data_IF_877158173787
#
_entry.id   IF_877158173787
#
_cell.length_a   1.000
_cell.length_b   1.000
_cell.length_c   1.000
_cell.angle_alpha   90.00
_cell.angle_beta   90.00
_cell.angle_gamma   90.00
#
_symmetry.space_group_name_H-M   'P 1'
#
loop_
_entity.id
_entity.type
_entity.pdbx_description
1 polymer ?
#
# COMPACT_ATOMS: atom_id res chain seq x y z
N UNK A 1 23.51 -62.57 -10.94
CA UNK A 1 24.64 -63.44 -10.51
C UNK A 1 23.93 -64.20 -9.36
N UNK A 2 22.56 -65.16 -9.53
CA UNK A 2 21.73 -65.82 -8.44
C UNK A 2 22.41 -66.32 -7.50
N UNK A 3 21.82 -66.88 -6.52
CA UNK A 3 22.05 -67.47 -4.99
C UNK A 3 20.67 -68.18 -4.97
N UNK A 4 20.01 -69.03 -5.71
CA UNK A 4 18.73 -69.75 -5.52
C UNK A 4 18.88 -70.02 -4.09
N UNK A 5 19.21 -69.47 -2.58
CA UNK A 5 18.94 -70.00 -1.73
C UNK A 5 17.66 -71.56 -2.00
N UNK A 6 17.88 -72.75 -1.41
CA UNK A 6 17.05 -73.39 -0.94
C UNK A 6 15.75 -73.19 -0.26
N UNK A 7 14.37 -73.59 -0.83
CA UNK A 7 13.42 -72.83 0.03
C UNK A 7 13.38 -73.50 1.28
N UNK A 8 13.41 -72.66 2.17
CA UNK A 8 13.19 -73.19 3.68
C UNK A 8 12.59 -74.37 3.98
N UNK A 9 12.35 -75.30 4.77
CA UNK A 9 11.33 -75.77 5.42
C UNK A 9 10.24 -75.71 5.04
N UNK A 10 9.88 -77.04 4.57
CA UNK A 10 8.45 -77.45 4.01
C UNK A 10 7.67 -76.70 5.45
N UNK A 11 6.70 -75.53 4.88
CA UNK A 11 5.87 -75.59 6.06
C UNK A 11 4.77 -75.83 6.35
N UNK A 12 4.32 -75.60 7.54
CA UNK A 12 3.41 -76.41 8.47
C UNK A 12 1.70 -76.52 7.81
N UNK A 13 0.99 -76.86 8.17
CA UNK A 13 -0.69 -76.17 7.82
C UNK A 13 -0.96 -74.92 8.43
N UNK A 14 -0.73 -74.89 10.11
CA UNK A 14 -1.28 -73.58 10.76
C UNK A 14 0.00 -72.31 10.21
N UNK A 15 0.87 -72.30 9.54
CA UNK A 15 1.83 -71.73 9.20
C UNK A 15 1.43 -71.11 7.82
N UNK A 16 0.97 -72.00 7.03
CA UNK A 16 0.28 -71.66 4.99
C UNK A 16 -1.26 -70.94 5.78
N UNK A 17 -2.05 -71.37 6.80
CA UNK A 17 -3.38 -70.99 7.45
C UNK A 17 -2.72 -69.38 7.63
N UNK A 18 -1.91 -69.35 8.82
CA UNK A 18 -1.60 -67.59 8.72
C UNK A 18 -0.91 -66.61 7.65
N UNK A 19 -0.27 -67.59 6.56
CA UNK A 19 0.24 -66.73 5.63
C UNK A 19 -0.69 -66.74 4.67
N UNK A 20 -1.65 -67.33 4.46
CA UNK A 20 -2.65 -66.68 3.52
C UNK A 20 -3.63 -66.24 4.21
N UNK A 21 -3.79 -66.00 5.44
CA UNK A 21 -4.42 -64.74 6.53
C UNK A 21 -3.66 -63.40 6.16
N UNK A 22 -2.83 -63.51 6.52
CA UNK A 22 -1.41 -62.12 6.05
C UNK A 22 -1.82 -61.44 4.46
N UNK A 23 -1.48 -62.39 4.04
CA UNK A 23 -1.24 -62.58 2.10
C UNK A 23 -2.81 -61.94 1.92
N UNK A 24 -3.89 -62.26 2.56
CA UNK A 24 -5.21 -61.75 2.38
C UNK A 24 -5.56 -60.05 2.71
N UNK A 25 -5.08 -60.04 3.72
CA UNK A 25 -5.25 -58.90 4.67
C UNK A 25 -4.70 -57.27 3.85
N UNK A 26 -3.45 -58.00 3.44
CA UNK A 26 -2.32 -57.50 2.39
C UNK A 26 -2.72 -57.07 0.96
N UNK A 27 -3.35 -58.46 0.81
CA UNK A 27 -4.19 -57.91 -0.89
C UNK A 27 -5.55 -56.84 -0.48
N UNK A 28 -6.23 -56.84 0.57
CA UNK A 28 -7.28 -55.76 0.56
C UNK A 28 -7.23 -54.36 0.93
N UNK A 29 -5.60 -54.45 1.71
CA UNK A 29 -4.80 -53.01 1.97
C UNK A 29 -4.39 -52.39 0.95
N UNK A 30 -3.72 -52.98 -0.14
CA UNK A 30 -3.24 -52.99 -1.20
C UNK A 30 -4.74 -52.62 -2.60
N UNK A 31 -5.46 -53.10 -2.40
CA UNK A 31 -6.81 -52.74 -3.57
C UNK A 31 -7.13 -51.46 -3.03
N UNK A 32 -7.24 -51.03 -2.00
CA UNK A 32 -7.76 -50.19 -1.26
C UNK A 32 -6.99 -49.07 -1.53
N UNK A 33 -5.78 -49.54 -1.51
CA UNK A 33 -4.45 -48.20 -1.58
C UNK A 33 -5.06 -47.92 -3.32
N UNK A 34 -4.74 -48.88 -4.37
CA UNK A 34 -5.00 -48.76 -5.75
C UNK A 34 -6.18 -47.85 -6.14
N UNK A 35 -7.52 -47.91 -5.57
CA UNK A 35 -8.54 -47.20 -6.01
C UNK A 35 -8.70 -45.97 -5.09
N UNK A 36 -8.07 -45.70 -3.64
CA UNK A 36 -7.55 -44.03 -3.43
C UNK A 36 -7.08 -43.98 -4.08
N UNK A 37 -5.87 -44.09 -5.28
CA UNK A 37 -4.63 -43.46 -6.09
C UNK A 37 -5.26 -43.45 -7.38
N UNK A 38 -7.09 -43.70 -7.53
CA UNK A 38 -7.53 -43.64 -9.15
C UNK A 38 -8.47 -42.83 -9.04
N UNK A 39 -9.09 -42.67 -7.61
CA UNK A 39 -10.22 -41.67 -7.05
C UNK A 39 -9.18 -40.37 -6.95
N UNK A 40 -8.08 -40.13 -6.68
CA UNK A 40 -7.88 -38.75 -6.46
C UNK A 40 -7.66 -37.68 -7.31
N UNK A 41 -8.29 -36.56 -6.55
CA UNK A 41 -8.27 -35.24 -7.40
C UNK A 41 -7.07 -34.96 -8.31
N UNK A 42 -6.22 -34.83 -8.02
CA UNK A 42 -4.83 -34.30 -8.98
C UNK A 42 -4.77 -35.43 -9.91
N UNK A 43 -5.31 -36.62 -9.83
CA UNK A 43 -4.95 -37.87 -11.19
C UNK A 43 -5.90 -37.16 -11.92
N UNK A 44 -7.51 -37.28 -11.36
CA UNK A 44 -8.59 -37.07 -12.57
C UNK A 44 -8.21 -35.75 -13.38
N UNK A 45 -7.31 -34.67 -12.46
CA UNK A 45 -6.77 -33.60 -13.27
C UNK A 45 -5.78 -33.39 -14.23
N UNK A 46 -4.48 -34.59 -13.78
CA UNK A 46 -3.81 -34.98 -15.05
C UNK A 46 -4.22 -35.39 -16.15
N UNK A 47 -5.47 -36.41 -16.10
CA UNK A 47 -6.09 -36.90 -17.19
C UNK A 47 -6.67 -35.85 -17.99
N UNK A 48 -7.10 -35.18 -17.56
CA UNK A 48 -8.31 -33.86 -18.18
C UNK A 48 -7.58 -33.10 -19.19
N UNK A 49 -6.24 -32.35 -18.55
CA UNK A 49 -5.64 -31.04 -19.06
C UNK A 49 -4.97 -31.26 -20.12
N UNK A 50 -4.24 -30.40 -20.83
CA UNK A 50 -3.12 -30.20 -21.82
C UNK A 50 -2.00 -30.05 -21.27
N UNK A 51 -1.36 -30.98 -20.83
CA UNK A 51 0.16 -31.14 -19.97
C UNK A 51 1.42 -30.78 -20.69
N UNK A 52 2.15 -30.08 -20.44
CA UNK A 52 3.22 -29.70 -21.28
C UNK A 52 4.53 -29.35 -20.30
N UNK A 53 5.36 -29.67 -20.55
CA UNK A 53 6.72 -29.39 -19.77
C UNK A 53 7.16 -30.48 -19.01
N UNK A 54 7.58 -30.62 -17.56
CA UNK A 54 8.13 -31.02 -16.65
C UNK A 54 6.78 -32.38 -16.21
N UNK A 55 5.53 -31.43 -16.14
CA UNK A 55 4.66 -32.24 -16.07
C UNK A 55 3.81 -33.50 -16.79
N UNK A 56 3.95 -33.27 -18.46
CA UNK A 56 4.01 -34.08 -19.43
C UNK A 56 4.73 -35.09 -19.25
N UNK A 57 6.03 -35.07 -19.50
CA UNK A 57 7.07 -36.06 -18.95
C UNK A 57 6.98 -36.77 -17.71
N UNK A 58 7.15 -36.05 -16.50
CA UNK A 58 6.25 -36.96 -15.49
C UNK A 58 5.22 -38.02 -15.94
N UNK A 59 3.94 -36.94 -16.32
CA UNK A 59 2.90 -37.95 -15.81
C UNK A 59 2.88 -39.32 -17.33
N UNK A 60 3.26 -39.12 -18.16
CA UNK A 60 3.53 -40.28 -19.14
C UNK A 60 4.53 -41.72 -18.29
N UNK A 61 5.31 -41.36 -17.74
CA UNK A 61 6.17 -42.12 -16.89
C UNK A 61 5.36 -42.96 -15.67
N UNK A 62 4.25 -42.04 -14.92
CA UNK A 62 3.75 -42.45 -13.71
C UNK A 62 2.29 -42.91 -14.48
N UNK A 63 2.03 -42.98 -15.83
CA UNK A 63 0.91 -43.33 -16.25
C UNK A 63 1.38 -44.78 -16.35
N UNK A 64 2.19 -44.97 -17.47
CA UNK A 64 3.44 -46.52 -17.47
C UNK A 64 3.44 -47.16 -16.05
N UNK A 65 3.68 -46.49 -15.05
CA UNK A 65 3.80 -47.04 -14.24
C UNK A 65 2.80 -47.54 -13.37
N UNK A 66 1.71 -46.77 -13.18
CA UNK A 66 0.07 -47.07 -12.61
C UNK A 66 -0.24 -48.48 -13.62
N UNK A 67 0.25 -48.47 -15.16
CA UNK A 67 -0.62 -49.63 -15.74
C UNK A 67 0.88 -50.72 -15.52
N UNK A 68 1.75 -50.88 -15.01
CA UNK A 68 2.42 -51.90 -14.43
C UNK A 68 1.97 -52.08 -13.06
N UNK A 69 1.49 -51.14 -12.34
CA UNK A 69 1.08 -51.55 -11.45
C UNK A 69 0.22 -52.50 -10.91
N UNK A 70 -1.13 -52.15 -11.88
CA UNK A 70 -2.31 -52.52 -11.94
C UNK A 70 -2.16 -54.31 -12.54
N UNK A 71 -0.79 -54.71 -13.38
CA UNK A 71 -0.38 -55.75 -13.88
C UNK A 71 -0.09 -56.39 -13.08
N UNK A 72 0.97 -55.84 -12.14
CA UNK A 72 1.29 -56.67 -10.63
C UNK A 72 0.07 -57.32 -9.93
N UNK A 73 -0.46 -56.36 -9.44
CA UNK A 73 -1.66 -56.36 -8.56
C UNK A 73 -2.49 -57.53 -9.28
N UNK A 74 -2.73 -57.75 -10.63
CA UNK A 74 -3.43 -58.83 -10.95
C UNK A 74 -3.02 -60.22 -10.99
N UNK A 75 -1.55 -60.11 -11.57
CA UNK A 75 -0.94 -61.33 -11.33
C UNK A 75 -0.84 -61.73 -9.78
N UNK A 76 -0.54 -60.62 -8.87
CA UNK A 76 -0.70 -61.23 -7.21
C UNK A 76 -2.14 -61.62 -6.94
N UNK A 77 -2.98 -61.21 -7.31
CA UNK A 77 -4.24 -61.46 -7.22
C UNK A 77 -4.61 -62.94 -7.63
N UNK A 78 -3.92 -63.24 -9.00
CA UNK A 78 -3.61 -64.82 -9.34
C UNK A 78 -3.51 -65.90 -8.79
N UNK A 79 -2.04 -65.48 -8.25
CA UNK A 79 -1.36 -66.24 -7.21
C UNK A 79 -1.79 -66.59 -6.07
N UNK A 80 -2.54 -65.34 -5.36
CA UNK A 80 -3.49 -65.64 -4.08
C UNK A 80 -4.42 -66.43 -4.39
N UNK A 81 -5.40 -66.53 -5.95
CA UNK A 81 -6.19 -67.08 -5.72
C UNK A 81 -5.66 -69.21 -5.92
N UNK A 82 -5.21 -69.13 -6.81
CA UNK A 82 -4.54 -70.46 -6.63
C UNK A 82 -4.09 -70.91 -5.91
N UNK A 83 -2.78 -69.94 -4.97
CA UNK A 83 -3.45 -70.75 -3.27
C UNK A 83 -4.37 -71.05 -2.41
N UNK A 84 -5.27 -70.80 -2.93
CA UNK A 84 -6.52 -70.78 -1.89
C UNK A 84 -7.19 -71.58 -2.71
N UNK A 85 -7.35 -72.04 -3.65
CA UNK A 85 -7.51 -73.54 -4.78
C UNK A 85 -6.98 -74.52 -4.44
N UNK A 86 -5.23 -74.79 -3.98
CA UNK A 86 -4.76 -75.76 -3.32
C UNK A 86 -5.48 -76.05 -2.06
N UNK A 87 -5.63 -74.71 -1.34
CA UNK A 87 -5.86 -75.26 0.09
C UNK A 87 -7.31 -75.29 0.10
N UNK A 88 -8.02 -75.38 -0.76
CA UNK A 88 -9.34 -76.29 -0.73
C UNK A 88 -9.96 -77.43 -1.45
N UNK A 89 -8.66 -77.58 -2.12
CA UNK A 89 -8.69 -79.30 -2.49
C UNK A 89 -9.19 -80.44 -1.44
N UNK A 90 -10.10 -81.12 -2.27
CA UNK A 90 -10.75 -82.36 -0.76
C UNK A 90 -9.16 -82.93 0.24
N UNK A 91 -8.34 -83.12 -1.08
CA UNK A 91 -7.24 -84.19 -0.82
C UNK A 91 -5.95 -83.32 -0.18
N UNK A 92 -6.09 -81.57 0.78
CA UNK A 92 -5.12 -80.89 1.07
C UNK A 92 -4.17 -81.70 2.30
N UNK A 93 -4.51 -82.49 2.87
CA UNK A 93 -3.34 -83.52 3.57
C UNK A 93 -2.05 -83.72 2.96
N UNK A 94 -1.84 -83.54 1.70
CA UNK A 94 -0.71 -84.44 1.25
C UNK A 94 0.59 -83.67 1.19
N UNK A 95 1.60 -84.38 1.70
CA UNK A 95 2.97 -83.76 1.72
C UNK A 95 3.29 -82.35 0.35
N UNK A 96 2.77 -83.37 -0.70
CA UNK A 96 2.71 -82.73 -2.52
C UNK A 96 2.32 -81.65 -2.17
N UNK A 97 0.70 -80.91 -1.76
CA UNK A 97 -0.24 -79.85 -1.75
C UNK A 97 0.72 -79.35 -0.93
N UNK A 98 1.37 -79.42 0.34
CA UNK A 98 2.27 -78.26 1.39
C UNK A 98 3.82 -78.24 0.35
N UNK A 99 4.50 -78.83 -0.21
CA UNK A 99 5.42 -78.48 -1.40
C UNK A 99 4.78 -77.17 -2.64
N UNK A 100 3.74 -78.02 -3.30
CA UNK A 100 3.72 -76.80 -4.20
C UNK A 100 3.16 -75.33 -3.76
N UNK A 101 2.38 -75.69 -2.46
CA UNK A 101 2.10 -74.17 -1.93
C UNK A 101 3.17 -73.42 -0.75
N UNK A 102 4.41 -74.60 -0.43
CA UNK A 102 5.58 -73.58 0.20
C UNK A 102 6.08 -73.04 -1.27
N UNK A 103 6.18 -73.89 -2.45
CA UNK A 103 6.86 -73.20 -3.38
C UNK A 103 6.27 -71.66 -3.63
N UNK A 104 4.97 -71.80 -3.88
CA UNK A 104 4.06 -70.64 -4.60
C UNK A 104 4.00 -69.03 -3.48
N UNK A 105 4.14 -69.84 -2.21
CA UNK A 105 4.19 -68.67 -1.09
C UNK A 105 5.43 -68.33 -0.62
N UNK A 106 6.85 -68.80 -0.81
CA UNK A 106 8.06 -68.39 -0.71
C UNK A 106 9.03 -68.48 -1.76
N UNK A 107 8.68 -68.96 -3.03
CA UNK A 107 9.26 -68.89 -4.17
C UNK A 107 8.86 -68.45 -5.04
N UNK A 108 9.69 -68.22 -6.18
CA UNK A 108 9.63 -67.15 -7.05
C UNK A 108 8.25 -67.93 -8.15
N UNK A 109 7.07 -67.86 -7.61
CA UNK A 109 5.79 -68.46 -8.40
C UNK A 109 5.21 -67.60 -9.43
N UNK A 110 5.09 -66.33 -9.24
CA UNK A 110 4.59 -65.80 -9.67
C UNK A 110 5.29 -64.64 -11.29
N UNK A 111 4.71 -65.51 -12.74
CA UNK A 111 5.28 -65.13 -13.68
C UNK A 111 4.47 -63.80 -14.61
N UNK A 112 5.57 -62.68 -14.29
CA UNK A 112 4.94 -61.08 -15.03
C UNK A 112 5.41 -61.24 -16.49
N UNK A 113 4.54 -61.27 -18.00
CA UNK A 113 4.95 -60.78 -19.01
C UNK A 113 5.95 -59.87 -19.15
N UNK A 114 6.81 -59.92 -19.83
CA UNK A 114 8.25 -58.60 -19.47
C UNK A 114 7.64 -57.55 -19.96
N UNK A 115 7.47 -56.26 -19.24
CA UNK A 115 7.42 -55.11 -19.72
C UNK A 115 8.71 -54.68 -20.52
N UNK A 116 9.61 -55.32 -21.60
CA UNK A 116 10.58 -54.48 -22.13
C UNK A 116 11.11 -52.83 -21.96
N UNK A 117 11.90 -52.05 -22.26
CA UNK A 117 13.41 -52.47 -21.68
C UNK A 117 13.25 -51.57 -20.41
N UNK A 118 13.06 -52.12 -19.04
CA UNK A 118 13.85 -50.55 -17.96
C UNK A 118 15.26 -50.81 -17.32
N UNK A 119 16.07 -51.76 -18.03
CA UNK A 119 17.25 -51.91 -17.38
C UNK A 119 17.97 -51.71 -18.42
N UNK A 120 19.21 -51.02 -18.72
CA UNK A 120 20.35 -51.05 -19.61
C UNK A 120 20.77 -52.23 -19.65
N UNK A 121 20.25 -53.02 -21.03
CA UNK A 121 20.64 -54.01 -21.17
C UNK A 121 22.27 -53.92 -21.81
N UNK A 122 22.87 -55.06 -21.03
CA UNK A 122 23.65 -55.85 -21.28
C UNK A 122 23.59 -56.07 -22.59
N UNK A 123 24.80 -55.19 -23.47
CA UNK A 123 24.42 -55.55 -24.94
C UNK A 123 24.49 -56.81 -25.53
N UNK A 124 24.58 -57.33 -24.97
CA UNK A 124 24.88 -59.40 -25.36
C UNK A 124 23.78 -60.44 -24.29
N UNK A 125 23.46 -59.88 -23.55
CA UNK A 125 21.83 -60.86 -22.89
C UNK A 125 20.86 -60.45 -23.57
N UNK A 126 20.65 -62.32 -23.78
CA UNK A 126 18.78 -62.45 -24.23
C UNK A 126 17.44 -61.60 -23.42
N UNK A 127 17.05 -61.08 -24.45
CA UNK A 127 15.55 -60.43 -23.97
C UNK A 127 15.17 -61.72 -23.48
N UNK A 128 14.62 -61.01 -21.75
CA UNK A 128 13.92 -61.86 -21.13
C UNK A 128 12.03 -61.66 -21.37
N UNK A 129 11.57 -62.26 -22.01
CA UNK A 129 10.11 -62.06 -22.34
C UNK A 129 9.26 -62.58 -21.15
N UNK A 130 9.61 -62.59 -19.72
CA UNK A 130 9.14 -63.11 -18.55
C UNK A 130 10.00 -62.83 -17.52
N UNK A 131 9.40 -62.23 -16.36
CA UNK A 131 10.19 -62.26 -15.11
C UNK A 131 9.30 -63.12 -14.34
N UNK A 132 9.57 -63.09 -13.64
CA UNK A 132 9.64 -64.65 -12.39
C UNK A 132 9.95 -63.47 -10.70
N UNK A 133 8.86 -63.47 -10.27
CA UNK A 133 8.94 -62.79 -8.83
C UNK A 133 8.69 -63.86 -7.63
N UNK A 134 8.76 -63.77 -6.74
CA UNK A 134 8.16 -63.69 -5.57
C UNK A 134 7.08 -62.98 -4.86
N UNK A 135 6.44 -63.52 -4.18
CA UNK A 135 4.89 -62.49 -3.58
C UNK A 135 5.78 -61.25 -3.39
N UNK A 136 7.07 -61.91 -1.94
CA UNK A 136 7.57 -59.92 -1.23
C UNK A 136 7.73 -59.55 -2.67
N UNK A 137 8.89 -59.78 -2.91
CA UNK A 137 9.44 -58.87 -4.74
C UNK A 137 8.35 -57.78 -4.90
N UNK A 138 7.02 -58.93 -5.11
CA UNK A 138 6.02 -57.84 -6.48
C UNK A 138 5.84 -57.03 -5.48
N UNK A 139 5.11 -57.06 -4.09
CA UNK A 139 4.60 -56.59 -3.24
C UNK A 139 5.69 -55.04 -3.52
N UNK A 140 7.07 -55.50 -3.01
CA UNK A 140 8.01 -54.15 -2.49
C UNK A 140 8.30 -53.55 -4.22
N UNK A 141 7.59 -54.15 -4.90
CA UNK A 141 8.32 -53.43 -5.93
C UNK A 141 6.67 -52.45 -6.98
N UNK A 142 5.44 -52.67 -6.33
CA UNK A 142 4.10 -52.21 -5.69
C UNK A 142 4.46 -51.31 -5.56
N UNK A 143 4.90 -51.10 -4.40
CA UNK A 143 4.94 -50.16 -3.15
C UNK A 143 5.86 -48.61 -3.27
N UNK A 144 7.06 -49.44 -4.32
CA UNK A 144 7.82 -48.74 -5.01
C UNK A 144 6.99 -47.88 -6.48
N UNK A 145 6.13 -48.47 -6.85
CA UNK A 145 5.88 -48.16 -8.28
C UNK A 145 4.41 -46.61 -7.34
N UNK A 146 3.36 -47.41 -6.56
CA UNK A 146 2.60 -46.73 -6.04
C UNK A 146 3.51 -45.69 -5.16
N UNK A 147 4.48 -45.89 -4.36
CA UNK A 147 4.72 -44.09 -4.11
C UNK A 147 5.23 -43.43 -4.95
N UNK A 148 6.02 -43.92 -6.01
CA UNK A 148 6.39 -42.72 -6.91
C UNK A 148 5.31 -42.41 -7.61
N UNK A 149 4.56 -42.51 -8.20
CA UNK A 149 3.24 -42.16 -8.88
C UNK A 149 2.25 -41.92 -8.17
N UNK A 150 1.74 -41.84 -6.43
CA UNK A 150 1.35 -41.15 -5.67
C UNK A 150 2.37 -39.74 -5.12
N UNK A 151 3.20 -39.59 -5.03
CA UNK A 151 3.57 -38.32 -4.75
C UNK A 151 3.77 -37.28 -6.06
N UNK A 152 3.97 -37.71 -7.30
CA UNK A 152 3.59 -36.75 -8.14
C UNK A 152 2.32 -36.54 -8.46
N UNK A 153 1.34 -37.33 -8.35
CA UNK A 153 0.14 -37.01 -8.01
C UNK A 153 -0.38 -36.10 -6.82
N UNK A 154 -0.07 -35.90 -5.66
CA UNK A 154 0.21 -35.06 -4.53
C UNK A 154 0.32 -33.98 -4.92
N UNK A 155 1.92 -33.94 -5.29
CA UNK A 155 2.25 -32.96 -5.64
C UNK A 155 1.93 -31.66 -7.01
N UNK A 156 1.17 -32.14 -7.98
CA UNK A 156 0.51 -31.69 -8.91
C UNK A 156 -0.54 -31.41 -7.85
N UNK A 157 -1.41 -31.86 -7.23
CA UNK A 157 -2.59 -31.56 -6.39
C UNK A 157 -2.22 -30.05 -5.23
N UNK A 158 -1.22 -30.72 -4.84
CA UNK A 158 -0.96 -29.13 -3.83
C UNK A 158 -0.51 -27.90 -5.00
N UNK A 159 0.12 -27.85 -5.85
CA UNK A 159 0.09 -26.73 -6.79
C UNK A 159 -0.78 -26.03 -7.01
N UNK A 160 -1.95 -27.05 -7.99
CA UNK A 160 -3.18 -26.28 -8.47
C UNK A 160 -4.33 -25.75 -7.36
N UNK A 161 -4.06 -26.61 -5.87
CA UNK A 161 -4.67 -26.29 -4.36
C UNK A 161 -4.38 -24.61 -4.36
N UNK A 162 -2.93 -24.39 -4.40
CA UNK A 162 -2.37 -23.40 -3.82
C UNK A 162 -2.19 -22.09 -4.78
N UNK A 163 -1.60 -21.94 -5.91
CA UNK A 163 -1.28 -21.36 -6.80
C UNK A 163 -2.50 -20.27 -7.57
N UNK A 164 -3.51 -21.17 -8.12
CA UNK A 164 -4.60 -20.62 -8.82
C UNK A 164 -5.36 -19.37 -7.96
N UNK A 165 -5.91 -19.72 -6.93
CA UNK A 165 -6.18 -19.23 -5.57
C UNK A 165 -5.30 -17.72 -5.43
N UNK A 166 -4.14 -17.93 -5.33
CA UNK A 166 -2.75 -16.78 -4.94
C UNK A 166 -2.67 -16.05 -6.76
N UNK A 167 -3.06 -16.36 -7.71
CA UNK A 167 -3.02 -15.63 -9.30
C UNK A 167 -4.11 -14.48 -8.53
N UNK A 168 -5.40 -15.06 -8.65
CA UNK A 168 -6.66 -14.38 -8.53
C UNK A 168 -6.46 -13.11 -7.23
N UNK A 169 -6.15 -13.56 -6.29
CA UNK A 169 -5.46 -12.26 -5.44
C UNK A 169 -4.78 -11.53 -6.00
N UNK A 170 -3.58 -11.70 -6.64
CA UNK A 170 -2.59 -11.12 -7.22
C UNK A 170 -2.94 -9.91 -8.41
N UNK A 171 -3.96 -10.64 -9.31
CA UNK A 171 -4.61 -9.78 -10.48
C UNK A 171 -5.53 -9.16 -9.59
N UNK A 172 -6.78 -9.06 -8.93
CA UNK A 172 -7.55 -8.36 -8.22
C UNK A 172 -6.96 -7.09 -7.78
N UNK A 173 -5.67 -7.42 -6.81
CA UNK A 173 -4.67 -6.17 -6.75
C UNK A 173 -4.19 -5.43 -8.00
N UNK A 174 -4.02 -6.39 -8.54
CA UNK A 174 -3.50 -5.47 -9.83
C UNK A 174 -4.09 -4.49 -10.38
N UNK A 175 -5.77 -5.27 -10.70
CA UNK A 175 -6.75 -4.46 -11.24
C UNK A 175 -7.02 -3.64 -10.46
N UNK A 176 -6.97 -3.36 -9.20
CA UNK A 176 -7.64 -1.86 -8.08
C UNK A 176 -6.38 -1.14 -8.65
N UNK A 177 -4.95 -1.61 -8.60
CA UNK A 177 -3.82 -0.82 -8.76
C UNK A 177 -3.66 0.32 -10.46
N UNK A 178 -4.37 -0.45 -10.85
CA UNK A 178 -4.68 -0.15 -12.45
C UNK A 178 -5.88 1.30 -12.78
N UNK A 179 -6.78 0.68 -11.72
CA UNK A 179 -8.05 1.72 -11.33
C UNK A 179 -7.11 2.92 -11.05
N UNK A 180 -6.23 2.65 -9.77
CA UNK A 180 -5.88 4.20 -9.16
C UNK A 180 -4.88 4.68 -10.33
N UNK A 181 -4.02 3.48 -10.73
CA UNK A 181 -2.98 4.70 -12.17
C UNK A 181 -3.95 5.25 -12.82
N UNK A 182 -4.64 4.68 -13.09
CA UNK A 182 -5.94 5.81 -14.56
C UNK A 182 -6.39 7.01 -14.03
N UNK A 183 -6.86 6.80 -12.46
CA UNK A 183 -8.01 8.26 -12.25
C UNK A 183 -6.38 9.22 -11.94
N UNK A 184 -5.08 8.79 -11.71
CA UNK A 184 -3.98 9.85 -11.43
C UNK A 184 -3.22 10.34 -13.00
N UNK A 185 -3.79 9.38 -13.67
CA UNK A 185 -2.70 9.92 -15.14
C UNK A 185 -2.04 9.35 -15.25
N UNK A 186 -1.26 8.20 -14.62
CA UNK A 186 -0.20 7.42 -15.23
C UNK A 186 -1.12 6.27 -16.17
N UNK A 187 -0.56 6.18 -17.05
CA UNK A 187 -0.49 5.43 -18.70
C UNK A 187 0.40 5.10 -19.07
N UNK A 188 0.58 3.57 -19.36
CA UNK A 188 1.45 2.90 -20.47
C UNK A 188 2.36 4.06 -21.36
N UNK A 189 3.97 3.72 -21.55
CA UNK A 189 4.44 4.82 -22.65
C UNK A 189 4.60 5.79 -21.86
N UNK A 190 3.56 6.44 -21.01
CA UNK A 190 3.97 7.83 -20.43
C UNK A 190 4.36 7.83 -19.22
N UNK A 191 4.71 6.74 -18.64
CA UNK A 191 4.61 7.08 -17.07
C UNK A 191 5.87 5.61 -16.74
N UNK A 192 6.53 5.23 -16.11
CA UNK A 192 7.42 3.60 -15.58
C UNK A 192 6.31 3.11 -15.04
N UNK A 193 5.56 3.56 -13.72
CA UNK A 193 4.68 2.67 -13.22
C UNK A 193 3.65 1.91 -14.11
N UNK A 194 3.22 2.96 -15.47
CA UNK A 194 2.27 2.16 -16.40
C UNK A 194 2.88 1.38 -17.31
N UNK A 195 4.27 1.24 -17.44
CA UNK A 195 4.74 0.39 -18.47
C UNK A 195 5.04 -0.98 -17.08
N UNK A 196 5.44 -0.99 -15.80
CA UNK A 196 5.86 -1.94 -14.94
C UNK A 196 4.30 -2.67 -15.05
N UNK A 197 2.58 -1.58 -15.01
CA UNK A 197 1.65 -2.34 -14.92
C UNK A 197 1.46 -3.51 -15.64
N UNK A 198 1.48 -3.00 -17.22
CA UNK A 198 1.84 -3.76 -18.60
C UNK A 198 2.57 -4.87 -18.27
N UNK A 199 3.79 -4.56 -17.83
CA UNK A 199 4.76 -6.04 -17.67
C UNK A 199 4.01 -7.05 -16.49
N UNK A 200 3.70 -6.27 -15.49
CA UNK A 200 2.60 -7.47 -14.36
C UNK A 200 2.07 -8.18 -14.85
N UNK A 201 0.63 -7.76 -15.72
CA UNK A 201 -0.10 -8.13 -16.54
C UNK A 201 -0.03 -9.03 -17.23
N UNK A 202 1.27 -9.19 -18.37
CA UNK A 202 1.49 -9.88 -18.78
C UNK A 202 2.49 -10.98 -17.95
N UNK A 203 3.39 -11.28 -17.18
CA UNK A 203 3.86 -12.06 -16.35
C UNK A 203 2.79 -12.75 -15.37
N UNK A 204 1.93 -11.95 -14.63
CA UNK A 204 0.58 -12.93 -13.94
C UNK A 204 -0.24 -13.78 -14.58
N UNK A 205 -0.49 -13.01 -16.33
CA UNK A 205 -1.08 -14.08 -17.48
C UNK A 205 -0.36 -15.39 -17.98
N UNK A 206 0.84 -14.87 -17.63
CA UNK A 206 1.84 -16.21 -18.49
C UNK A 206 1.80 -17.09 -17.19
N UNK A 207 2.08 -16.57 -15.74
CA UNK A 207 2.38 -17.54 -14.84
C UNK A 207 0.89 -18.11 -14.82
N UNK A 208 -0.35 -17.59 -14.89
CA UNK A 208 -1.37 -18.64 -14.83
C UNK A 208 -1.57 -19.56 -15.94
N UNK A 209 -1.04 -19.54 -17.17
CA UNK A 209 -1.10 -20.20 -18.34
C UNK A 209 0.11 -21.15 -18.28
N UNK A 210 1.06 -21.09 -17.10
CA UNK A 210 2.19 -22.48 -17.22
C UNK A 210 1.94 -22.85 -16.30
N UNK A 211 0.98 -22.67 -14.88
CA UNK A 211 0.77 -23.68 -13.52
C UNK A 211 -0.50 -23.69 -14.39
N UNK A 212 -0.95 -24.11 -15.21
CA UNK A 212 -2.28 -24.65 -15.37
C UNK A 212 -1.74 -25.96 -16.62
N UNK A 213 -0.99 -25.54 -17.32
CA UNK A 213 -0.48 -26.88 -18.18
C UNK A 213 0.54 -27.41 -17.06
N UNK A 214 1.34 -26.76 -16.89
CA UNK A 214 2.85 -27.89 -15.75
C UNK A 214 3.06 -27.11 -14.72
N UNK A 215 1.81 -28.01 -13.54
CA UNK A 215 2.24 -27.43 -12.25
C UNK A 215 3.42 -27.69 -11.86
N UNK A 216 3.93 -29.19 -12.05
CA UNK A 216 5.44 -29.89 -11.55
C UNK A 216 6.53 -28.90 -11.68
N UNK A 217 6.67 -28.00 -12.39
CA UNK A 217 7.29 -26.68 -12.79
C UNK A 217 7.66 -25.95 -11.68
N UNK A 218 6.38 -25.52 -10.77
CA UNK A 218 6.34 -24.96 -9.58
C UNK A 218 6.62 -25.84 -8.58
N UNK A 219 6.64 -27.26 -8.22
CA UNK A 219 6.94 -27.98 -7.19
C UNK A 219 8.14 -27.64 -6.55
N UNK A 220 8.95 -27.90 -5.66
CA UNK A 220 10.15 -27.95 -4.66
C UNK A 220 9.43 -28.97 -3.90
N UNK A 221 10.98 -29.98 -4.25
CA UNK A 221 10.80 -31.35 -3.20
C UNK A 221 11.56 -31.14 -2.37
N UNK A 222 11.09 -31.30 -1.08
CA UNK A 222 12.14 -31.42 0.22
C UNK A 222 13.31 -32.55 0.42
N UNK A 223 14.19 -31.70 0.18
CA UNK A 223 15.53 -32.79 0.28
C UNK A 223 15.15 -33.86 1.67
N UNK A 224 14.86 -35.43 1.78
CA UNK A 224 15.59 -36.42 2.62
C UNK A 224 13.70 -36.47 3.15
N UNK A 225 12.92 -36.31 2.37
CA UNK A 225 11.23 -36.41 2.83
C UNK A 225 11.24 -37.81 2.01
N UNK A 226 10.89 -39.11 2.58
CA UNK A 226 10.83 -40.43 2.02
C UNK A 226 8.64 -40.47 2.15
N UNK A 227 8.05 -39.27 2.64
CA UNK A 227 7.02 -39.33 2.30
C UNK A 227 6.94 -38.62 1.07
N UNK A 228 5.19 -39.24 0.22
CA UNK A 228 5.25 -38.99 -0.94
C UNK A 228 3.74 -37.59 -0.42
N UNK A 229 4.85 -37.03 -1.51
CA UNK A 229 3.93 -35.27 -1.54
C UNK A 229 5.15 -34.72 -0.60
N UNK A 230 6.32 -35.25 -0.16
CA UNK A 230 7.08 -34.11 0.90
C UNK A 230 8.35 -33.13 0.16
N UNK A 231 7.09 -31.77 -0.18
CA UNK A 231 7.39 -31.13 -0.63
C UNK A 231 6.39 -29.49 -0.54
N UNK A 232 6.84 -28.66 -1.19
CA UNK A 232 6.01 -27.37 -1.19
C UNK A 232 5.57 -26.49 -2.80
N UNK A 233 4.78 -26.22 -3.14
CA UNK A 233 4.87 -25.26 -4.54
C UNK A 233 5.66 -24.06 -3.93
N UNK A 234 6.59 -23.53 -5.47
CA UNK A 234 7.94 -22.84 -5.62
C UNK A 234 6.81 -21.19 -5.79
N UNK A 235 6.62 -20.44 -5.08
CA UNK A 235 6.24 -19.43 -4.59
C UNK A 235 6.87 -17.96 -5.11
N UNK A 236 8.42 -18.03 -5.02
CA UNK A 236 8.99 -17.30 -5.56
C UNK A 236 8.66 -16.28 -6.78
N UNK A 237 8.02 -17.09 -7.86
CA UNK A 237 7.89 -16.13 -9.14
C UNK A 237 6.05 -15.09 -8.62
N UNK A 238 6.08 -15.55 -8.01
CA UNK A 238 4.44 -14.79 -7.00
C UNK A 238 5.13 -13.33 -6.53
N UNK A 239 5.79 -14.11 -5.30
CA UNK A 239 6.74 -13.14 -4.42
C UNK A 239 7.27 -11.81 -5.18
N UNK A 240 7.91 -12.19 -5.75
CA UNK A 240 8.59 -11.42 -6.94
C UNK A 240 7.15 -9.94 -7.86
N UNK A 241 6.61 -10.88 -8.56
CA UNK A 241 5.48 -9.72 -8.59
C UNK A 241 4.63 -9.71 -7.80
N UNK A 242 4.13 -9.51 -6.81
CA UNK A 242 3.56 -9.15 -5.80
C UNK A 242 4.42 -7.64 -4.90
N UNK A 243 5.76 -8.18 -4.83
CA UNK A 243 6.72 -7.11 -4.41
C UNK A 243 6.64 -5.61 -5.37
N UNK A 244 7.12 -6.29 -6.93
CA UNK A 244 6.76 -5.24 -8.11
C UNK A 244 5.54 -4.85 -7.75
N UNK A 245 4.21 -5.16 -8.06
CA UNK A 245 3.14 -4.35 -7.60
C UNK A 245 3.15 -3.95 -6.91
N UNK A 246 3.37 -3.71 -5.36
CA UNK A 246 3.91 -3.13 -4.19
C UNK A 246 4.48 -1.83 -4.57
N UNK A 247 5.55 -2.11 -5.16
CA UNK A 247 7.19 -0.78 -5.27
C UNK A 247 5.77 0.33 -6.49
N UNK A 248 5.18 -0.51 -7.46
CA UNK A 248 4.53 0.75 -8.57
C UNK A 248 3.29 1.08 -7.74
N UNK A 249 2.43 0.25 -6.58
CA UNK A 249 1.42 0.83 -5.61
C UNK A 249 2.11 2.47 -4.95
N UNK A 250 3.21 1.98 -4.55
CA UNK A 250 3.82 2.86 -3.61
C UNK A 250 4.35 4.50 -4.17
N UNK A 251 4.63 4.08 -5.84
CA UNK A 251 4.98 5.01 -6.49
C UNK A 251 3.66 5.94 -7.09
N UNK A 252 2.86 5.13 -7.11
CA UNK A 252 1.18 5.77 -7.77
C UNK A 252 0.87 6.50 -6.36
N UNK A 253 1.04 6.24 -5.20
CA UNK A 253 0.49 6.72 -3.79
C UNK A 253 1.08 8.29 -3.83
N UNK A 254 2.74 7.82 -4.15
CA UNK A 254 3.58 9.11 -3.86
C UNK A 254 3.24 10.29 -5.04
N UNK A 255 2.51 10.41 -6.41
CA UNK A 255 1.96 11.09 -6.97
C UNK A 255 0.93 11.57 -6.34
N UNK A 256 0.13 10.71 -6.18
CA UNK A 256 -1.23 11.26 -5.46
C UNK A 256 -0.98 12.12 -4.55
N UNK A 257 -0.44 11.91 -3.54
CA UNK A 257 0.57 12.59 -2.29
C UNK A 257 0.89 14.17 -3.06
N UNK A 258 1.53 13.70 -3.77
CA UNK A 258 2.13 15.36 -4.44
C UNK A 258 1.23 16.31 -4.93
N UNK A 259 0.09 15.83 -5.61
CA UNK A 259 -0.87 16.15 -6.56
C UNK A 259 -1.79 16.55 -5.51
N UNK A 260 -2.06 16.51 -4.54
CA UNK A 260 -2.88 16.88 -3.56
C UNK A 260 -2.53 17.50 -2.51
N UNK A 261 -1.13 17.21 -2.36
CA UNK A 261 -0.79 18.67 -1.43
C UNK A 261 -0.02 20.16 -2.21
N UNK A 262 -0.16 19.84 -3.55
CA UNK A 262 -0.12 21.13 -4.71
C UNK A 262 -1.48 21.60 -4.51
N UNK A 263 -2.48 20.98 -4.66
CA UNK A 263 -3.74 21.30 -4.73
C UNK A 263 -4.42 22.01 -3.29
N UNK A 264 -3.84 21.80 -2.40
CA UNK A 264 -4.12 22.23 -0.94
C UNK A 264 -3.55 23.95 -0.89
N UNK A 265 -2.14 23.66 -1.70
CA UNK A 265 -1.03 24.98 -1.33
C UNK A 265 -1.62 25.78 -2.32
N UNK A 266 -1.95 25.52 -3.47
CA UNK A 266 -2.78 26.23 -4.57
C UNK A 266 -3.91 26.95 -3.95
N UNK A 267 -4.59 26.37 -3.24
CA UNK A 267 -5.83 26.76 -2.43
C UNK A 267 -5.75 28.06 -1.92
N UNK A 268 -4.43 27.64 -0.92
CA UNK A 268 -3.90 28.49 0.49
C UNK A 268 -3.82 29.79 -0.19
N UNK A 269 -2.86 29.87 -1.44
CA UNK A 269 -2.64 30.91 -2.20
C UNK A 269 -3.74 31.59 -3.15
N UNK A 270 -4.39 31.31 -3.43
CA UNK A 270 -5.69 31.86 -3.57
C UNK A 270 -6.40 32.67 -2.63
N UNK A 271 -6.71 31.80 -1.15
CA UNK A 271 -6.99 32.66 -0.31
C UNK A 271 -6.66 33.70 0.20
N UNK A 272 -4.68 34.00 0.28
CA UNK A 272 -4.35 34.83 0.32
C UNK A 272 -4.08 36.02 -0.06
N UNK A 273 -4.27 34.99 -1.41
CA UNK A 273 -4.27 36.63 -2.46
C UNK A 273 -5.61 37.06 -2.28
N UNK A 274 -6.24 36.70 -2.24
CA UNK A 274 -7.86 36.80 -2.44
C UNK A 274 -7.90 38.06 -0.56
N UNK A 275 -7.69 37.59 0.30
CA UNK A 275 -7.14 38.42 1.72
C UNK A 275 -6.49 39.90 1.20
N UNK A 276 -5.26 39.92 0.74
CA UNK A 276 -4.85 41.19 -0.07
C UNK A 276 -5.51 41.80 -0.54
N UNK A 277 -6.03 41.12 -1.59
CA UNK A 277 -6.58 41.98 -2.40
C UNK A 277 -8.02 42.98 -1.73
N UNK A 278 -8.89 42.09 -0.76
CA UNK A 278 -9.78 43.03 0.02
C UNK A 278 -9.11 43.97 0.73
N UNK A 279 -7.99 43.92 1.52
CA UNK A 279 -7.09 44.57 1.92
C UNK A 279 -7.09 46.55 1.14
N UNK A 280 -6.62 45.56 0.09
CA UNK A 280 -6.24 46.71 -0.53
C UNK A 280 -7.34 47.78 -0.98
N UNK A 281 -8.17 47.14 -1.41
CA UNK A 281 -9.93 47.61 -1.35
C UNK A 281 -10.17 48.41 -0.59
N UNK A 282 -10.03 47.74 0.77
CA UNK A 282 -10.36 48.63 2.36
C UNK A 282 -9.01 50.21 2.33
N UNK A 283 -7.73 50.06 1.71
CA UNK A 283 -6.98 50.66 1.70
C UNK A 283 -7.83 52.22 0.94
N UNK A 284 -8.11 51.46 -0.10
CA UNK A 284 -9.14 52.69 -1.57
C UNK A 284 -9.83 53.13 -0.95
N UNK A 285 -10.49 52.46 -0.42
CA UNK A 285 -11.59 53.33 0.60
C UNK A 285 -11.50 54.10 1.66
N UNK A 286 -10.61 53.71 2.43
CA UNK A 286 -10.29 54.76 3.78
C UNK A 286 -9.54 55.79 2.75
N UNK A 287 -9.15 55.59 1.85
CA UNK A 287 -7.83 57.04 1.62
C UNK A 287 -9.13 57.95 0.50
N UNK A 288 -10.09 57.60 0.41
CA UNK A 288 -11.59 58.43 -0.68
C UNK A 288 -11.43 59.26 0.89
N UNK A 289 -11.70 58.64 2.25
CA UNK A 289 -12.59 58.96 3.12
C UNK A 289 -11.37 60.01 4.17
N UNK A 290 -10.21 59.60 3.91
CA UNK A 290 -9.34 60.46 4.61
C UNK A 290 -8.90 61.55 3.54
N UNK A 291 -8.73 61.69 2.43
CA UNK A 291 -9.01 62.92 1.65
C UNK A 291 -10.01 63.55 1.29
N UNK A 292 -11.23 63.11 1.98
CA UNK A 292 -12.09 63.99 2.45
C UNK A 292 -12.19 64.45 3.58
N UNK A 293 -11.46 64.54 4.75
CA UNK A 293 -12.24 64.64 5.69
C UNK A 293 -11.01 65.44 6.15
N UNK A 294 -9.40 65.21 6.11
CA UNK A 294 -8.28 66.16 6.23
C UNK A 294 -7.70 67.06 5.01
N UNK A 295 -7.28 68.13 5.60
CA UNK A 295 -6.93 68.92 4.72
C UNK A 295 -5.30 69.07 5.39
N UNK A 296 -4.44 69.43 4.04
CA UNK A 296 -2.84 69.75 4.33
C UNK A 296 -2.44 68.25 4.51
N UNK A 297 -2.44 66.58 4.26
CA UNK A 297 -2.31 65.63 4.38
C UNK A 297 -1.69 65.15 3.39
N UNK A 298 -0.26 64.39 2.69
CA UNK A 298 -0.35 63.74 1.59
C UNK A 298 -0.65 62.06 1.77
N UNK A 299 -2.11 61.90 1.44
CA UNK A 299 -2.10 60.51 1.64
C UNK A 299 -1.35 59.40 0.24
N UNK A 300 -0.72 58.55 0.94
CA UNK A 300 -0.06 57.79 -0.14
C UNK A 300 -1.20 56.83 -1.07
N UNK A 301 -0.20 56.73 -1.96
CA UNK A 301 -1.35 56.14 -2.97
C UNK A 301 -1.22 54.72 -2.98
N UNK A 302 -2.58 53.87 -3.02
CA UNK A 302 -2.53 52.95 -2.64
C UNK A 302 -2.78 52.05 -3.87
N UNK A 303 -1.87 50.99 -3.88
CA UNK A 303 -1.98 50.16 -5.55
C UNK A 303 -3.12 49.50 -5.84
N UNK A 304 -2.63 49.04 -7.38
CA UNK A 304 -4.23 47.98 -7.77
C UNK A 304 -3.73 46.84 -6.98
N UNK A 305 -5.07 46.16 -7.59
CA UNK A 305 -4.84 44.41 -7.31
C UNK A 305 -3.54 43.87 -8.07
N UNK A 306 -2.82 42.64 -7.35
CA UNK A 306 -1.88 42.05 -7.63
C UNK A 306 -1.78 41.61 -8.90
N UNK A 307 -2.44 41.84 -10.18
CA UNK A 307 -2.61 41.31 -11.41
C UNK A 307 -1.59 40.16 -11.70
N UNK A 308 -0.05 40.42 -11.96
CA UNK A 308 1.09 39.56 -12.03
C UNK A 308 1.04 38.66 -10.94
N UNK A 309 0.85 38.23 -10.24
CA UNK A 309 0.66 37.15 -9.08
C UNK A 309 -0.33 36.22 -9.43
N UNK A 310 -1.63 36.79 -9.77
CA UNK A 310 -2.84 36.39 -10.25
C UNK A 310 -2.71 35.14 -11.40
N UNK A 311 -1.87 36.29 -12.24
CA UNK A 311 -1.51 35.74 -13.49
C UNK A 311 -0.65 34.18 -13.28
N UNK A 312 0.26 34.52 -12.63
CA UNK A 312 1.27 33.35 -12.13
C UNK A 312 1.16 32.12 -11.34
N UNK A 313 -0.51 32.65 -10.73
CA UNK A 313 -1.08 31.68 -9.82
C UNK A 313 -2.20 30.78 -10.91
N UNK A 314 -2.89 31.08 -12.04
CA UNK A 314 -3.13 31.19 -13.33
C UNK A 314 -2.25 30.14 -14.18
N UNK A 315 -1.00 30.13 -14.00
CA UNK A 315 -0.08 29.42 -14.29
C UNK A 315 0.44 28.22 -13.87
N UNK A 316 0.51 28.51 -12.30
CA UNK A 316 0.80 27.39 -11.58
C UNK A 316 -0.40 25.91 -11.62
N UNK A 317 -1.63 26.63 -11.84
CA UNK A 317 -2.57 25.92 -11.52
C UNK A 317 -2.58 25.54 -13.35
N UNK A 318 -2.43 25.82 -14.28
CA UNK A 318 -2.12 25.63 -15.46
C UNK A 318 -1.12 23.64 -15.44
N UNK A 319 0.02 24.13 -14.71
CA UNK A 319 1.54 23.47 -14.57
C UNK A 319 0.61 22.08 -13.77
N UNK A 320 -0.26 22.76 -12.95
CA UNK A 320 -0.50 21.36 -11.93
C UNK A 320 -1.56 20.67 -13.24
N UNK A 321 -2.14 20.95 -13.77
CA UNK A 321 -3.52 20.35 -14.67
C UNK A 321 -2.52 19.60 -15.86
N UNK A 322 -1.12 20.06 -16.63
CA UNK A 322 -0.42 18.87 -17.44
C UNK A 322 0.48 18.08 -16.38
N UNK A 323 0.44 18.56 -15.49
CA UNK A 323 1.67 17.17 -14.71
C UNK A 323 3.02 17.82 -14.68
N UNK A 324 3.08 19.12 -15.03
CA UNK A 324 4.39 19.63 -15.28
C UNK A 324 5.25 20.03 -13.51
N UNK A 325 5.50 18.71 -12.72
CA UNK A 325 5.84 18.84 -11.53
C UNK A 325 7.37 19.96 -11.22
N UNK A 326 8.32 19.38 -12.26
CA UNK A 326 9.27 20.35 -11.89
C UNK A 326 9.48 21.76 -12.13
N UNK A 327 8.43 22.29 -12.71
CA UNK A 327 8.01 23.60 -13.12
C UNK A 327 6.69 24.32 -11.90
N UNK A 328 6.32 23.76 -11.44
CA UNK A 328 5.10 23.53 -10.36
C UNK A 328 5.98 24.52 -8.95
N UNK A 329 6.69 23.07 -8.69
CA UNK A 329 7.33 23.05 -7.26
C UNK A 329 8.35 24.60 -7.51
N UNK A 330 8.93 25.00 -8.19
CA UNK A 330 9.52 26.08 -7.58
C UNK A 330 8.37 27.59 -7.55
N UNK A 331 8.01 27.21 -8.70
CA UNK A 331 6.82 28.63 -8.88
C UNK A 331 5.74 28.90 -7.48
N UNK A 332 5.74 27.81 -7.23
CA UNK A 332 4.43 27.52 -5.52
C UNK A 332 5.30 28.16 -4.57
N UNK A 333 6.70 27.47 -4.24
CA UNK A 333 8.06 28.31 -3.17
C UNK A 333 7.49 29.62 -3.43
N UNK A 334 7.80 30.29 -4.55
CA UNK A 334 8.07 31.16 -4.96
C UNK A 334 6.72 32.28 -4.68
N UNK A 335 5.58 32.01 -5.11
CA UNK A 335 4.04 32.59 -4.87
C UNK A 335 4.05 32.17 -3.70
N UNK A 336 4.30 31.48 -2.79
CA UNK A 336 3.92 31.32 -0.90
C UNK A 336 4.87 32.85 -0.68
N UNK A 337 5.66 32.97 -0.83
CA UNK A 337 6.81 34.09 -0.46
C UNK A 337 6.10 35.66 -0.93
N UNK A 338 5.92 35.82 -2.18
CA UNK A 338 5.56 36.61 -3.17
C UNK A 338 4.48 36.71 -2.29
N UNK A 339 3.26 36.17 -2.21
CA UNK A 339 1.58 36.45 -1.75
C UNK A 339 1.61 36.49 -0.08
N UNK A 340 2.59 36.12 0.71
CA UNK A 340 2.75 36.72 1.94
C UNK A 340 2.95 38.31 2.29
N UNK A 341 3.80 39.00 1.15
CA UNK A 341 4.82 39.65 1.32
C UNK A 341 3.73 40.87 0.76
N UNK A 342 2.77 40.66 -0.27
CA UNK A 342 1.68 41.80 -0.79
C UNK A 342 0.51 41.62 0.33
N UNK A 343 0.42 40.27 1.09
CA UNK A 343 -0.82 40.33 2.26
C UNK A 343 0.04 41.92 3.29
N UNK A 344 1.39 41.49 3.48
CA UNK A 344 1.97 42.60 4.34
C UNK A 344 2.00 43.93 3.93
N UNK A 345 2.09 43.99 2.55
CA UNK A 345 2.02 45.65 1.91
C UNK A 345 0.98 45.59 1.71
N UNK A 346 -0.15 45.27 1.97
CA UNK A 346 -1.89 45.43 1.60
C UNK A 346 -1.96 45.97 2.88
N UNK A 347 -1.87 45.19 4.24
CA UNK A 347 -2.21 45.95 5.64
C UNK A 347 -1.04 46.73 5.67
N UNK A 348 0.29 47.25 5.72
CA UNK A 348 0.71 48.29 5.69
C UNK A 348 0.44 49.13 4.98
N UNK A 349 -0.17 49.05 4.30
CA UNK A 349 -0.82 50.43 2.72
C UNK A 349 -2.15 51.19 3.98
N UNK A 350 -2.87 49.87 4.42
CA UNK A 350 -4.33 49.84 4.92
C UNK A 350 -3.63 51.05 6.44
N UNK A 351 -2.84 50.64 7.35
CA UNK A 351 -2.66 50.68 8.13
C UNK A 351 -1.78 52.86 8.01
N UNK A 352 -1.07 53.07 6.93
CA UNK A 352 -1.16 54.47 6.36
C UNK A 352 -1.67 54.73 6.05
N UNK A 353 -3.08 55.08 5.22
CA UNK A 353 -3.93 55.33 5.09
C UNK A 353 -4.87 55.93 6.15
N UNK A 354 -5.25 54.91 7.32
CA UNK A 354 -5.62 55.14 8.07
C UNK A 354 -5.22 55.95 9.37
N UNK A 355 -4.10 56.08 9.45
CA UNK A 355 -3.13 56.98 10.47
C UNK A 355 -3.91 57.95 10.58
N UNK A 356 -4.50 59.05 10.02
CA UNK A 356 -4.59 60.68 9.95
C UNK A 356 -5.76 60.73 10.92
N UNK A 357 -6.53 59.21 10.39
CA UNK A 357 -7.82 59.65 11.03
C UNK A 357 -7.96 58.80 12.38
N UNK A 358 -6.93 57.77 12.63
CA UNK A 358 -7.12 57.86 13.93
C UNK A 358 -6.34 59.04 14.96
N UNK A 359 -5.16 59.80 13.96
CA UNK A 359 -4.63 60.71 15.24
C UNK A 359 -5.67 61.62 15.34
N UNK A 360 -6.58 62.25 14.41
CA UNK A 360 -7.87 62.55 14.15
C UNK A 360 -8.99 62.61 15.69
N UNK A 361 -9.13 61.18 15.66
CA UNK A 361 -10.02 60.68 16.47
C UNK A 361 -9.27 60.70 18.00
N UNK A 362 -7.94 60.22 17.99
CA UNK A 362 -7.32 60.65 19.30
C UNK A 362 -6.63 62.26 19.72
N UNK A 363 -7.09 63.21 19.05
CA UNK A 363 -7.04 64.30 19.49
C UNK A 363 -8.10 64.76 19.80
N UNK A 364 -9.53 64.12 19.79
CA UNK A 364 -10.84 64.52 19.83
C UNK A 364 -10.64 63.65 21.45
N UNK A 365 -10.22 62.63 21.31
CA UNK A 365 -10.46 62.14 22.91
C UNK A 365 -9.97 63.04 23.98
N UNK A 366 -8.47 63.17 23.23
CA UNK A 366 -7.36 64.13 24.63
C UNK A 366 -8.27 65.31 24.71
N UNK A 367 -8.91 65.99 23.80
CA UNK A 367 -9.35 67.61 24.53
C UNK A 367 -10.79 66.83 25.16
N UNK A 368 -11.67 65.86 25.02
CA UNK A 368 -12.61 66.08 26.12
C UNK A 368 -12.17 65.30 27.12
N UNK A 369 -11.41 64.63 27.29
CA UNK A 369 -10.06 64.33 28.59
C UNK A 369 -9.84 65.89 29.40
N UNK A 370 -9.24 66.37 28.38
CA UNK A 370 -9.08 67.83 29.16
C UNK A 370 -10.19 68.38 29.72
N UNK A 371 -11.04 68.78 28.68
CA UNK A 371 -12.07 69.19 29.30
C UNK A 371 -13.17 68.76 30.64
N UNK A 372 -13.19 67.63 30.79
CA UNK A 372 -13.28 66.88 31.96
C UNK A 372 -12.85 66.95 33.02
N UNK A 373 -11.74 66.85 33.03
CA UNK A 373 -10.41 67.14 34.25
C UNK A 373 -10.54 68.91 34.88
N UNK A 374 -10.88 69.89 33.51
CA UNK A 374 -10.98 71.41 33.93
C UNK A 374 -12.18 71.48 34.42
N UNK A 375 -12.86 70.65 34.25
CA UNK A 375 -14.46 70.86 34.30
C UNK A 375 -15.00 70.28 36.34
N UNK A 376 -13.67 69.49 36.59
CA UNK A 376 -13.91 68.37 37.75
C UNK A 376 -13.45 69.66 38.93
N UNK A 377 -11.97 70.49 38.45
CA UNK A 377 -11.86 71.23 39.32
C UNK A 377 -12.09 73.11 39.25
N UNK A 378 -13.06 72.96 38.81
CA UNK A 378 -14.33 74.22 38.80
C UNK A 378 -13.75 75.09 38.09
N UNK A 379 -12.76 74.70 36.92
CA UNK A 379 -12.61 76.21 36.44
C UNK A 379 -13.18 75.87 35.05
N UNK A 380 -14.14 75.55 34.86
CA UNK A 380 -14.87 75.01 33.47
C UNK A 380 -15.51 76.86 32.74
N UNK A 381 -15.83 77.69 33.78
CA UNK A 381 -16.31 78.80 33.11
C UNK A 381 -15.48 80.01 32.68
N UNK A 382 -13.89 79.71 33.20
CA UNK A 382 -12.44 80.45 32.68
C UNK A 382 -12.65 80.76 31.02
N UNK A 383 -12.79 81.92 30.75
CA UNK A 383 -12.87 82.65 29.68
C UNK A 383 -11.71 82.52 28.27
N UNK A 384 -10.98 81.71 28.61
CA UNK A 384 -9.77 81.77 28.31
C UNK A 384 -9.44 80.64 27.71
N UNK A 385 -9.76 79.51 28.89
CA UNK A 385 -9.89 78.10 28.79
C UNK A 385 -11.21 78.09 27.46
N UNK A 386 -12.29 78.24 27.69
CA UNK A 386 -13.59 78.25 26.46
C UNK A 386 -12.98 78.70 25.36
N UNK A 387 -12.20 79.87 25.27
CA UNK A 387 -11.99 80.40 24.51
C UNK A 387 -10.63 79.28 23.57
N UNK A 388 -10.42 78.91 23.75
CA UNK A 388 -9.39 77.70 23.73
C UNK A 388 -9.88 76.59 23.13
N UNK A 389 -10.58 75.96 24.29
CA UNK A 389 -11.81 75.17 23.63
C UNK A 389 -12.05 74.85 22.42
N UNK A 390 -13.02 75.92 22.33
CA UNK A 390 -14.17 76.42 21.06
C UNK A 390 -13.13 76.12 19.83
N UNK A 391 -11.78 77.04 19.90
CA UNK A 391 -11.08 76.96 18.53
C UNK A 391 -10.43 75.99 18.50
N UNK A 392 -10.29 74.56 19.22
CA UNK A 392 -9.77 73.39 19.00
C UNK A 392 -10.86 73.07 18.48
N UNK A 393 -12.12 72.97 19.24
CA UNK A 393 -13.03 72.29 18.66
C UNK A 393 -13.49 72.66 17.51
N UNK A 394 -13.78 74.15 17.16
CA UNK A 394 -13.85 74.18 15.75
C UNK A 394 -13.30 73.27 14.71
N UNK A 395 -11.89 73.68 14.53
CA UNK A 395 -10.99 72.53 13.93
C UNK A 395 -11.15 71.69 14.11
N UNK A 396 -11.34 70.27 15.02
CA UNK A 396 -11.45 69.20 15.10
C UNK A 396 -12.41 68.37 14.50
N UNK A 397 -13.59 69.47 14.60
CA UNK A 397 -14.98 69.11 13.95
C UNK A 397 -15.42 69.49 12.57
N UNK A 398 -14.73 70.11 11.96
CA UNK A 398 -14.56 70.82 10.46
C UNK A 398 -14.46 69.56 9.47
N UNK A 399 -14.69 69.66 8.75
CA UNK A 399 -14.80 68.73 7.56
C UNK A 399 -14.26 69.66 6.13
N UNK A 400 -13.22 69.76 5.33
CA UNK A 400 -11.90 69.21 5.68
C UNK A 400 -11.07 69.94 7.11
N UNK A 401 -10.42 68.90 7.68
CA UNK A 401 -9.28 69.22 9.11
C UNK A 401 -7.77 69.10 8.79
N UNK A 402 -7.73 70.57 8.97
CA UNK A 402 -6.29 70.95 8.86
C UNK A 402 -5.45 70.20 10.25
N UNK A 403 -4.96 68.88 10.56
CA UNK A 403 -4.25 67.93 11.41
C UNK A 403 -3.22 68.76 11.74
N UNK A 404 -2.35 69.47 11.57
CA UNK A 404 -1.32 70.20 12.50
C UNK A 404 -1.40 71.77 13.03
N UNK A 405 -2.78 71.86 12.36
CA UNK A 405 -3.43 73.21 13.08
C UNK A 405 -4.45 72.87 14.29
N UNK A 406 -4.69 71.57 14.03
CA UNK A 406 -5.67 71.51 15.38
C UNK A 406 -4.87 70.71 16.26
N UNK A 407 -3.99 69.70 15.96
CA UNK A 407 -3.54 69.32 17.18
C UNK A 407 -2.46 70.51 18.22
N UNK A 408 -1.68 71.58 17.72
CA UNK A 408 -1.57 73.00 18.03
C UNK A 408 -2.48 73.54 18.49
N UNK A 409 -3.98 73.71 18.37
CA UNK A 409 -5.14 74.16 19.46
C UNK A 409 -5.35 72.95 20.17
N UNK A 410 -5.04 72.47 20.31
CA UNK A 410 -4.97 71.22 21.38
C UNK A 410 -3.94 71.52 22.20
N UNK A 411 -3.06 71.35 22.12
CA UNK A 411 -1.53 71.54 22.75
C UNK A 411 -1.46 73.09 23.45
N UNK A 412 -1.97 74.19 22.66
CA UNK A 412 -2.35 75.31 23.53
C UNK A 412 -3.77 75.13 24.68
N UNK A 413 -4.33 74.66 24.67
CA UNK A 413 -5.69 74.67 25.20
C UNK A 413 -4.87 73.76 26.42
N UNK A 414 -4.28 72.50 26.34
CA UNK A 414 -3.88 72.05 27.15
C UNK A 414 -2.57 72.94 27.89
N UNK A 415 -1.79 73.63 27.65
CA UNK A 415 -1.13 74.43 28.43
C UNK A 415 -1.83 75.37 29.37
N UNK A 416 -2.84 76.06 28.52
CA UNK A 416 -3.69 77.24 29.14
C UNK A 416 -3.81 76.40 30.74
N UNK A 417 -4.34 74.72 30.52
CA UNK A 417 -5.63 73.97 31.54
C UNK A 417 -4.53 73.45 32.50
N UNK A 418 -2.59 73.49 32.27
CA UNK A 418 -1.84 73.03 33.31
C UNK A 418 -1.54 74.38 33.86
N UNK A 419 -1.52 75.46 33.17
CA UNK A 419 -0.90 76.94 34.13
C UNK A 419 -2.09 77.05 35.14
N UNK A 420 -3.77 77.24 34.75
CA UNK A 420 -4.40 77.47 35.92
C UNK A 420 -4.59 76.45 36.79
N UNK A 421 -3.96 75.26 36.48
CA UNK A 421 -4.06 73.57 37.45
C UNK A 421 -2.69 74.22 38.27
N UNK A 422 -1.61 74.67 38.07
CA UNK A 422 -0.39 75.35 38.35
C UNK A 422 -0.66 76.29 40.02
N UNK A 423 -0.42 75.66 41.30
CA UNK A 423 -0.64 77.28 42.11
C UNK A 423 0.04 77.82 41.97
N UNK A 424 -0.20 79.04 41.88
CA UNK A 424 0.76 80.95 41.81
C UNK A 424 1.44 81.12 43.37
N UNK A 425 2.97 80.03 43.63
CA UNK A 425 3.58 80.71 44.58
C UNK A 425 3.54 81.94 44.57
N UNK A 426 2.89 83.00 45.60
CA UNK A 426 3.28 84.08 45.70
C UNK A 426 4.46 84.46 46.00
N UNK A 427 5.26 85.60 44.99
CA UNK A 427 6.47 85.89 45.37
C UNK A 427 6.59 87.24 46.33
N UNK A 428 7.40 86.50 47.20
CA UNK A 428 8.55 87.00 48.18
C UNK A 428 8.54 88.53 48.25
N UNK A 429 7.79 89.64 48.61
CA UNK A 429 7.94 90.96 49.18
C UNK A 429 8.44 91.02 50.26
N UNK A 430 9.63 91.69 50.43
CA UNK A 430 10.65 92.41 51.38
C UNK A 430 11.41 92.86 51.24
N UNK A 431 12.57 93.97 51.62
CA UNK A 431 11.70 94.55 52.75
C UNK A 431 11.18 96.38 52.81
N UNK A 432 10.66 97.09 53.27
CA UNK A 432 10.12 98.28 53.09
C UNK A 432 10.24 99.11 54.92
N UNK A 433 11.24 99.73 55.10
CA UNK A 433 11.78 100.25 55.88
C UNK A 433 10.53 101.31 56.47
N UNK A 434 10.46 101.81 57.96
CA UNK A 434 9.36 103.15 57.89
C UNK A 434 10.30 103.24 59.32
N UNK A 435 10.64 104.46 60.13
CA UNK A 435 11.29 104.92 60.98
C UNK A 435 9.69 105.81 61.17
N UNK A 436 9.91 106.18 62.41
CA UNK A 436 9.25 107.44 62.99
C UNK A 436 8.32 107.86 63.27
N UNK A 437 7.14 108.42 64.42
CA UNK A 437 8.06 109.18 65.44
C UNK A 437 6.62 109.73 66.43
N UNK A 438 6.45 109.35 67.37
CA UNK A 438 5.95 110.39 68.45
C UNK A 438 5.99 109.36 69.42
#
# INVERSE_FOLDING_TARGET
>A
MGVTGPPGPVMDRDEVDRALARLGAEHEAIETSLFALQDHAGRRLLEGARLTGTTHERWAAADQAITLLWTYFDAYTAALRSAREIRARRRWSSREDLVELTELLRGESVTVAGSGPSTPASLTGPARLSDRFTLADLVERMNDLYASSLDMVVAADAVWSALPARIDLLAAELGRTRQLAHSVGVRPGEHPSGDDLERITHALTRLREDVVSDPLAYWRSAPGSSAPGGGRPDTTAYDREAQALEEVRREIDAVLTVRQDAEVRLGRLRDVLSRADRTLAEARSARGEVLAKIAAFEVPAVSGPPTALQEQLATAAEYRRSAQWHRLSPLLESLETKAEDELLRARESLTEVTQPLAVRAELRGRLDAYKAKVARLGFAEDPLLVERYDAARRMLWSAPCDLRAAEDAVLRYQRAAADVLVPRVPEQGGPADRRGES
#
